data_IF_618493887079
#
_entry.id   IF_618493887079
#
_cell.length_a   1.000
_cell.length_b   1.000
_cell.length_c   1.000
_cell.angle_alpha   90.00
_cell.angle_beta   90.00
_cell.angle_gamma   90.00
#
_symmetry.space_group_name_H-M   'P 1'
#
loop_
_entity.id
_entity.type
_entity.pdbx_description
1 polymer ?
#
# COMPACT_ATOMS: atom_id res chain seq x y z
N UNK A 1 50.42 -17.39 -14.19
CA UNK A 1 50.66 -17.70 -15.22
C UNK A 1 52.47 -18.17 -15.76
N UNK A 2 52.40 -19.19 -16.98
CA UNK A 2 53.82 -19.59 -16.69
C UNK A 2 53.83 -18.94 -18.05
N UNK A 3 55.27 -18.77 -18.45
CA UNK A 3 56.04 -17.67 -20.04
C UNK A 3 55.58 -18.78 -21.05
N UNK A 4 55.44 -19.96 -20.84
CA UNK A 4 54.98 -20.90 -22.39
C UNK A 4 53.30 -21.03 -22.36
N UNK A 5 52.66 -20.28 -21.14
CA UNK A 5 51.41 -20.20 -21.22
C UNK A 5 51.09 -19.10 -21.93
N UNK A 6 51.94 -17.90 -21.59
CA UNK A 6 51.72 -16.59 -22.01
C UNK A 6 51.96 -16.54 -23.69
N UNK A 7 53.16 -16.97 -23.98
CA UNK A 7 53.83 -17.38 -25.61
C UNK A 7 52.42 -18.30 -26.10
N UNK A 8 51.83 -19.43 -26.19
CA UNK A 8 50.79 -20.02 -26.82
C UNK A 8 49.71 -19.09 -26.46
N UNK A 9 49.37 -18.39 -25.35
CA UNK A 9 48.04 -17.67 -25.35
C UNK A 9 48.15 -16.53 -26.43
N UNK A 10 49.31 -15.97 -26.53
CA UNK A 10 49.21 -14.61 -27.32
C UNK A 10 49.93 -14.55 -28.20
N UNK A 11 50.89 -15.51 -28.69
CA UNK A 11 51.36 -16.18 -30.49
C UNK A 11 52.34 -15.31 -30.44
N UNK A 12 53.32 -15.14 -28.71
CA UNK A 12 54.74 -14.51 -29.05
C UNK A 12 55.41 -16.07 -29.02
N UNK A 13 56.54 -14.95 -29.60
CA UNK A 13 58.08 -15.90 -29.54
C UNK A 13 58.64 -15.86 -28.42
N UNK A 14 59.13 -17.18 -27.78
CA UNK A 14 59.36 -17.22 -26.90
C UNK A 14 60.92 -16.43 -26.87
N UNK A 15 61.68 -16.52 -27.39
CA UNK A 15 62.77 -15.37 -27.76
C UNK A 15 62.66 -13.85 -27.15
N UNK A 16 61.54 -13.57 -28.13
CA UNK A 16 61.40 -12.18 -27.83
C UNK A 16 60.92 -11.71 -26.34
N UNK A 17 60.01 -12.91 -25.87
CA UNK A 17 59.62 -12.34 -23.90
C UNK A 17 60.75 -12.82 -23.39
N UNK A 18 61.58 -13.69 -23.74
CA UNK A 18 62.88 -13.98 -22.61
C UNK A 18 63.95 -13.06 -23.04
N UNK A 19 64.18 -12.04 -23.94
CA UNK A 19 65.10 -10.88 -24.24
C UNK A 19 64.43 -9.88 -23.43
N UNK A 20 63.43 -9.68 -23.63
CA UNK A 20 62.38 -8.33 -22.58
C UNK A 20 62.57 -8.85 -21.02
N UNK A 21 62.23 -9.96 -20.75
CA UNK A 21 62.62 -10.54 -19.69
C UNK A 21 64.05 -10.12 -19.18
N UNK A 22 64.73 -10.85 -19.55
CA UNK A 22 66.63 -10.52 -19.29
C UNK A 22 66.83 -8.75 -19.46
N UNK A 23 66.39 -8.10 -20.30
CA UNK A 23 66.67 -6.23 -20.22
C UNK A 23 65.80 -5.66 -18.80
N UNK A 24 64.56 -6.54 -18.25
CA UNK A 24 64.08 -5.81 -17.63
C UNK A 24 64.21 -6.34 -16.49
N UNK A 25 65.01 -7.48 -15.77
CA UNK A 25 64.93 -8.52 -14.70
C UNK A 25 65.30 -8.12 -13.11
N UNK A 26 66.27 -6.85 -13.39
CA UNK A 26 66.78 -6.01 -12.15
C UNK A 26 66.01 -4.39 -12.21
N UNK A 27 64.79 -5.00 -12.70
CA UNK A 27 64.46 -3.20 -12.78
C UNK A 27 62.80 -3.38 -12.67
N UNK A 28 62.00 -2.99 -13.99
CA UNK A 28 60.53 -3.37 -13.71
C UNK A 28 59.90 -4.58 -13.46
N UNK A 29 60.68 -5.53 -14.22
CA UNK A 29 60.15 -6.95 -13.13
C UNK A 29 61.10 -8.03 -12.07
N UNK A 30 61.55 -6.83 -11.50
CA UNK A 30 62.01 -7.55 -10.23
C UNK A 30 60.97 -7.95 -8.92
N UNK A 31 61.05 -8.80 -8.89
CA UNK A 31 60.68 -9.60 -8.16
C UNK A 31 58.75 -10.13 -8.73
N UNK A 32 58.95 -9.74 -9.99
CA UNK A 32 57.33 -10.08 -10.69
C UNK A 32 57.75 -11.50 -11.09
N UNK A 33 58.71 -12.42 -11.39
CA UNK A 33 58.62 -13.91 -11.76
C UNK A 33 59.48 -14.43 -10.81
N UNK A 34 58.99 -15.98 -10.77
CA UNK A 34 59.76 -16.85 -9.67
C UNK A 34 60.07 -18.09 -10.75
N UNK A 35 61.25 -19.03 -10.30
CA UNK A 35 61.80 -19.99 -11.25
C UNK A 35 61.53 -21.09 -10.15
N UNK A 36 60.26 -21.38 -11.00
CA UNK A 36 59.89 -23.26 -10.43
C UNK A 36 60.56 -23.98 -10.56
N UNK A 37 60.33 -25.22 -9.65
CA UNK A 37 61.28 -26.68 -9.89
C UNK A 37 60.64 -26.98 -11.32
N UNK A 38 62.06 -27.04 -11.86
CA UNK A 38 62.25 -27.68 -13.54
C UNK A 38 62.47 -26.29 -14.07
N UNK A 39 62.76 -25.05 -13.93
CA UNK A 39 63.46 -24.04 -15.23
C UNK A 39 62.36 -23.18 -15.39
N UNK A 40 60.90 -23.95 -14.93
CA UNK A 40 60.26 -22.75 -15.67
C UNK A 40 59.48 -21.87 -14.96
N UNK A 41 60.14 -20.66 -15.92
CA UNK A 41 59.18 -19.16 -15.27
C UNK A 41 57.76 -18.96 -14.74
N UNK A 42 57.55 -18.77 -13.68
CA UNK A 42 56.03 -18.27 -13.47
C UNK A 42 56.15 -16.52 -13.07
N UNK A 43 55.04 -15.96 -14.05
CA UNK A 43 54.85 -14.52 -13.94
C UNK A 43 53.63 -14.25 -12.88
N UNK A 44 53.73 -13.20 -12.51
CA UNK A 44 52.27 -12.86 -12.05
C UNK A 44 52.07 -11.72 -12.48
N UNK A 45 50.50 -11.43 -12.10
CA UNK A 45 49.61 -10.55 -13.18
C UNK A 45 50.38 -9.42 -14.07
N UNK A 46 51.18 -8.82 -13.13
CA UNK A 46 52.37 -7.43 -13.17
C UNK A 46 53.01 -7.98 -14.81
N UNK A 47 53.69 -8.78 -14.42
CA UNK A 47 55.08 -9.55 -15.51
C UNK A 47 54.34 -9.84 -16.65
N UNK A 48 53.16 -10.41 -16.51
CA UNK A 48 52.16 -10.95 -17.66
C UNK A 48 51.99 -9.33 -18.63
N UNK A 49 51.40 -8.67 -18.12
CA UNK A 49 51.22 -6.95 -18.62
C UNK A 49 52.11 -7.11 -19.23
N UNK A 50 53.36 -5.97 -18.62
CA UNK A 50 54.27 -5.78 -19.09
C UNK A 50 54.82 -6.55 -20.24
N UNK A 51 55.17 -7.98 -20.37
CA UNK A 51 55.70 -8.45 -21.31
C UNK A 51 54.73 -8.71 -22.79
N UNK A 52 53.11 -8.59 -22.38
CA UNK A 52 52.28 -7.95 -23.83
C UNK A 52 52.78 -7.13 -24.38
N UNK A 53 52.59 -7.34 -26.10
CA UNK A 53 52.83 -6.24 -27.26
C UNK A 53 51.66 -5.23 -26.77
N UNK A 54 51.71 -4.00 -27.01
CA UNK A 54 51.31 -2.84 -26.92
C UNK A 54 50.06 -2.73 -27.60
N UNK A 55 49.77 -3.21 -29.03
CA UNK A 55 49.00 -3.57 -29.51
C UNK A 55 47.78 -4.80 -28.97
N UNK A 56 48.02 -5.39 -28.42
CA UNK A 56 48.07 -6.92 -27.56
C UNK A 56 46.73 -5.90 -26.74
N UNK A 57 47.50 -5.65 -25.61
CA UNK A 57 46.87 -4.20 -24.68
C UNK A 57 45.75 -3.34 -25.42
N UNK A 58 46.26 -3.04 -26.45
CA UNK A 58 45.44 -1.93 -27.34
C UNK A 58 43.97 -2.52 -27.30
N UNK A 59 43.84 -3.67 -27.84
CA UNK A 59 42.72 -4.78 -28.51
C UNK A 59 41.94 -5.43 -26.98
N UNK A 60 42.37 -5.82 -26.14
CA UNK A 60 41.76 -5.89 -24.67
C UNK A 60 41.58 -4.78 -24.31
N UNK A 61 41.66 -3.45 -24.46
CA UNK A 61 40.95 -2.27 -23.82
C UNK A 61 40.26 -2.05 -24.47
N UNK A 62 40.09 -1.99 -25.62
CA UNK A 62 38.84 -1.63 -26.89
C UNK A 62 37.54 -2.89 -26.20
N UNK A 63 37.73 -4.03 -26.04
CA UNK A 63 36.97 -5.50 -25.83
C UNK A 63 36.45 -5.01 -24.61
N UNK A 64 37.05 -4.32 -23.70
CA UNK A 64 36.54 -4.09 -22.32
C UNK A 64 35.58 -3.03 -22.60
N UNK A 65 36.09 -1.54 -23.27
CA UNK A 65 35.15 -0.71 -23.42
C UNK A 65 34.05 -0.80 -24.25
N UNK A 66 34.02 -1.60 -25.24
CA UNK A 66 32.60 -2.36 -26.02
C UNK A 66 32.29 -2.99 -25.09
N UNK A 67 32.15 -3.95 -24.45
CA UNK A 67 31.50 -4.29 -22.64
C UNK A 67 30.82 -3.41 -22.32
N UNK A 68 31.84 -2.52 -21.63
CA UNK A 68 31.37 -1.33 -20.20
C UNK A 68 30.11 -0.39 -21.44
N UNK A 69 30.56 -0.27 -22.90
CA UNK A 69 29.15 0.59 -23.77
C UNK A 69 28.28 -0.35 -23.94
N UNK A 70 28.00 -1.64 -23.97
CA UNK A 70 26.87 -2.36 -23.96
C UNK A 70 26.35 -2.02 -22.57
N UNK A 71 26.59 -2.35 -21.57
CA UNK A 71 26.55 -2.62 -20.13
C UNK A 71 25.54 -1.13 -19.84
N UNK A 72 26.61 -0.27 -20.08
CA UNK A 72 25.62 1.52 -19.79
C UNK A 72 25.03 1.63 -20.81
N UNK A 73 24.49 1.28 -21.78
CA UNK A 73 23.09 0.97 -22.46
C UNK A 73 22.15 0.38 -22.25
N UNK A 74 22.16 -1.16 -21.54
CA UNK A 74 21.45 -1.72 -20.70
C UNK A 74 20.78 -1.45 -19.39
N UNK A 75 21.50 -0.69 -19.18
CA UNK A 75 21.66 0.33 -17.30
C UNK A 75 20.16 1.09 -17.96
N UNK A 76 20.66 2.04 -18.70
CA UNK A 76 20.02 3.25 -19.37
C UNK A 76 18.62 2.73 -19.84
N UNK A 77 18.60 1.81 -20.42
CA UNK A 77 17.25 1.30 -20.78
C UNK A 77 16.52 1.03 -19.64
N UNK A 78 16.97 -0.07 -18.44
CA UNK A 78 16.23 -0.24 -17.27
C UNK A 78 16.01 0.88 -16.37
N UNK A 79 17.00 1.63 -16.23
CA UNK A 79 16.96 3.35 -15.89
C UNK A 79 15.51 3.75 -15.95
N UNK A 80 15.56 4.09 -17.46
CA UNK A 80 14.14 4.42 -17.78
C UNK A 80 12.32 4.03 -18.01
N UNK A 81 13.34 2.87 -18.01
CA UNK A 81 12.06 1.89 -17.51
C UNK A 81 11.32 1.91 -16.42
N UNK A 82 12.26 2.52 -15.23
CA UNK A 82 12.04 2.32 -13.60
C UNK A 82 11.34 3.57 -13.53
N UNK A 83 11.84 4.63 -14.32
CA UNK A 83 11.58 5.89 -13.96
C UNK A 83 9.89 6.40 -14.59
N UNK A 84 9.71 5.58 -15.58
CA UNK A 84 8.17 5.85 -16.25
C UNK A 84 7.09 4.99 -14.95
N UNK A 85 7.75 3.71 -14.74
CA UNK A 85 7.13 3.00 -13.70
C UNK A 85 6.92 3.70 -11.92
N UNK A 86 7.67 4.21 -11.82
CA UNK A 86 7.83 5.51 -10.61
C UNK A 86 6.71 6.53 -11.14
N UNK A 87 6.95 7.15 -11.88
CA UNK A 87 5.44 8.12 -12.35
C UNK A 87 4.14 7.69 -12.43
N UNK A 88 4.43 6.90 -13.31
CA UNK A 88 2.65 6.13 -12.95
C UNK A 88 2.53 5.96 -11.84
N UNK A 89 3.25 5.12 -10.78
CA UNK A 89 2.62 4.97 -9.63
C UNK A 89 2.40 5.75 -8.71
N UNK A 90 3.58 6.95 -8.60
CA UNK A 90 3.27 8.24 -8.18
C UNK A 90 1.91 9.01 -8.15
N UNK A 91 1.53 9.18 -9.73
CA UNK A 91 0.35 9.68 -9.87
C UNK A 91 -1.02 8.51 -9.71
N UNK A 92 -1.03 7.03 -9.61
CA UNK A 92 -1.72 6.15 -9.31
C UNK A 92 -1.81 6.76 -7.48
N UNK A 93 -0.97 6.68 -6.79
CA UNK A 93 -0.61 7.03 -5.65
C UNK A 93 -1.71 8.19 -5.31
N UNK A 94 -1.69 9.50 -5.49
CA UNK A 94 -1.89 10.88 -5.38
C UNK A 94 -3.28 11.10 -6.21
N UNK A 95 -3.83 9.98 -6.87
CA UNK A 95 -5.35 9.64 -7.20
C UNK A 95 -6.03 9.00 -6.14
N UNK A 96 -5.23 7.92 -5.71
CA UNK A 96 -5.77 6.87 -4.31
C UNK A 96 -5.73 7.64 -3.11
N UNK A 97 -4.98 9.20 -2.82
CA UNK A 97 -5.14 9.73 -1.69
C UNK A 97 -5.98 10.71 -1.51
N UNK A 98 -6.28 11.38 -2.98
CA UNK A 98 -7.46 11.83 -3.16
C UNK A 98 -9.15 11.83 -3.11
N UNK A 99 -8.65 10.04 -3.57
CA UNK A 99 -10.16 9.47 -3.50
C UNK A 99 -10.67 9.23 -1.71
N UNK A 100 -9.15 8.88 -0.77
CA UNK A 100 -9.52 8.83 0.32
C UNK A 100 -9.79 9.75 1.29
N UNK A 101 -9.62 11.00 0.52
CA UNK A 101 -10.16 12.29 1.65
C UNK A 101 -11.18 12.45 1.59
N UNK A 102 -11.28 12.32 0.03
CA UNK A 102 -12.97 12.57 0.01
C UNK A 102 -14.09 11.83 0.50
N UNK A 103 -13.59 10.40 0.60
CA UNK A 103 -14.68 9.04 1.17
C UNK A 103 -14.44 9.57 2.54
N UNK A 104 -13.22 10.06 3.55
CA UNK A 104 -12.76 10.30 4.75
C UNK A 104 -14.12 11.99 5.46
N UNK A 105 -14.50 12.67 4.38
CA UNK A 105 -15.11 13.55 4.52
C UNK A 105 -16.52 13.28 4.22
N UNK A 106 -17.42 12.48 3.10
CA UNK A 106 -18.41 11.49 3.19
C UNK A 106 -18.08 10.88 4.61
N UNK A 107 -17.54 10.19 5.14
CA UNK A 107 -17.63 9.44 6.47
C UNK A 107 -18.18 10.53 7.74
N UNK A 108 -17.78 11.58 7.61
CA UNK A 108 -17.93 12.54 8.43
C UNK A 108 -19.17 13.31 8.40
N UNK A 109 -19.79 13.22 7.18
CA UNK A 109 -21.22 14.47 6.81
C UNK A 109 -21.94 12.89 7.25
N UNK A 110 -22.08 11.70 6.85
CA UNK A 110 -22.63 10.60 7.16
C UNK A 110 -23.02 10.60 8.83
N UNK A 111 -21.59 10.30 9.60
CA UNK A 111 -21.96 10.55 11.38
C UNK A 111 -22.29 11.44 11.73
N UNK A 112 -22.22 12.99 11.16
CA UNK A 112 -23.02 14.01 11.43
C UNK A 112 -24.64 13.75 11.21
N UNK A 113 -25.38 13.44 9.78
CA UNK A 113 -26.34 13.42 9.88
C UNK A 113 -27.02 11.99 10.71
N UNK A 114 -26.18 10.91 10.74
CA UNK A 114 -26.84 9.96 11.47
C UNK A 114 -27.42 10.69 13.26
N UNK A 115 -25.88 11.22 13.55
CA UNK A 115 -26.27 11.66 15.17
C UNK A 115 -27.41 12.84 15.42
N UNK A 116 -27.50 13.35 13.65
CA UNK A 116 -28.91 14.33 14.06
C UNK A 116 -29.76 13.69 13.84
N UNK A 117 -29.76 12.34 12.79
CA UNK A 117 -31.40 11.49 13.01
C UNK A 117 -31.49 10.57 14.34
N UNK A 118 -30.83 10.39 15.14
CA UNK A 118 -30.52 9.94 16.55
C UNK A 118 -31.53 10.68 17.64
N UNK A 119 -31.02 12.02 17.47
CA UNK A 119 -31.62 13.14 18.50
C UNK A 119 -33.31 13.76 17.55
N UNK A 120 -33.31 13.46 16.77
CA UNK A 120 -34.69 13.30 16.06
C UNK A 120 -35.70 12.32 16.45
N UNK A 121 -35.36 10.97 16.28
CA UNK A 121 -35.68 10.23 16.92
C UNK A 121 -36.04 9.73 18.52
N UNK A 122 -35.07 10.18 19.23
CA UNK A 122 -35.09 10.68 20.63
C UNK A 122 -36.39 11.67 20.76
N UNK A 123 -36.28 12.99 20.47
CA UNK A 123 -37.42 13.84 20.93
C UNK A 123 -38.86 12.74 20.26
N UNK A 124 -38.94 12.67 18.94
CA UNK A 124 -40.43 12.13 18.82
C UNK A 124 -40.95 10.72 19.71
N UNK A 125 -39.75 10.48 20.34
CA UNK A 125 -39.91 9.23 21.25
C UNK A 125 -41.07 9.61 22.48
N UNK A 126 -40.18 10.68 22.80
CA UNK A 126 -40.31 11.57 24.26
C UNK A 126 -41.71 12.15 23.74
N UNK A 127 -42.01 12.55 22.93
CA UNK A 127 -43.60 13.40 22.05
C UNK A 127 -44.41 12.67 22.27
N UNK A 128 -43.62 11.31 21.85
CA UNK A 128 -44.79 9.99 21.84
C UNK A 128 -45.47 9.21 23.04
N UNK A 129 -44.34 9.50 23.44
CA UNK A 129 -44.34 8.94 25.07
C UNK A 129 -45.80 9.69 25.97
N UNK A 130 -45.63 11.03 25.99
CA UNK A 130 -46.16 12.02 26.44
C UNK A 130 -47.13 12.21 26.09
N UNK A 131 -48.10 11.75 24.96
CA UNK A 131 -49.24 12.18 24.14
C UNK A 131 -49.61 10.74 24.51
N UNK A 132 -48.93 9.56 24.74
CA UNK A 132 -49.89 8.18 24.98
C UNK A 132 -50.33 8.86 26.45
N UNK A 133 -49.23 8.98 27.51
CA UNK A 133 -49.64 9.14 28.79
C UNK A 133 -51.05 10.25 28.58
N UNK A 134 -51.18 11.30 28.52
CA UNK A 134 -52.36 12.41 27.81
C UNK A 134 -53.53 11.50 27.82
N UNK A 135 -53.39 11.14 26.28
CA UNK A 135 -54.37 10.20 26.04
C UNK A 135 -54.84 9.17 27.07
N UNK A 136 -53.75 7.87 27.87
CA UNK A 136 -54.47 7.32 28.49
C UNK A 136 -54.98 7.93 30.09
N UNK A 137 -54.63 9.26 30.06
CA UNK A 137 -55.00 10.13 31.51
C UNK A 137 -56.75 9.90 31.11
N UNK A 138 -56.68 10.73 30.25
CA UNK A 138 -57.75 11.37 29.27
C UNK A 138 -59.18 9.73 28.88
N UNK A 139 -58.89 8.92 28.55
CA UNK A 139 -59.38 7.55 29.04
C UNK A 139 -59.85 7.27 30.00
N UNK A 140 -59.19 7.05 31.18
CA UNK A 140 -59.32 7.05 32.46
C UNK A 140 -60.70 8.10 33.22
N UNK A 141 -60.41 8.83 32.59
CA UNK A 141 -61.29 10.62 33.02
C UNK A 141 -62.54 9.78 32.52
N UNK A 142 -62.21 9.82 31.39
CA UNK A 142 -64.03 9.41 30.74
C UNK A 142 -64.55 8.04 30.91
N UNK A 143 -63.82 7.00 31.57
CA UNK A 143 -64.28 5.52 31.85
C UNK A 143 -64.93 6.07 33.54
N UNK A 144 -64.15 6.48 34.52
CA UNK A 144 -64.64 6.99 35.23
C UNK A 144 -66.59 7.71 34.84
N UNK A 145 -66.25 9.09 34.41
CA UNK A 145 -67.57 9.82 33.97
C UNK A 145 -68.51 8.55 33.47
N UNK A 146 -68.10 7.90 32.67
CA UNK A 146 -69.23 6.73 32.01
C UNK A 146 -70.27 6.05 33.08
N UNK A 147 -68.72 5.49 34.31
CA UNK A 147 -69.43 4.65 35.06
C UNK A 147 -70.71 5.31 36.03
N UNK A 148 -69.83 6.40 36.54
CA UNK A 148 -70.67 7.55 36.94
C UNK A 148 -72.19 7.76 36.48
N UNK A 149 -72.40 7.96 35.07
CA UNK A 149 -73.45 8.26 34.12
C UNK A 149 -74.61 7.22 34.19
N UNK A 150 -73.76 5.84 34.20
CA UNK A 150 -74.09 4.65 33.95
C UNK A 150 -74.90 3.97 35.43
N UNK A 151 -74.14 4.47 36.49
CA UNK A 151 -75.24 4.25 38.23
C UNK A 151 -76.62 5.09 38.14
N UNK A 152 -76.13 6.19 38.01
CA UNK A 152 -77.07 7.00 37.95
C UNK A 152 -78.70 7.21 37.22
N UNK A 153 -78.09 6.29 35.61
CA UNK A 153 -78.96 5.68 34.95
C UNK A 153 -79.73 5.30 35.77
N UNK A 154 -79.33 4.32 35.95
CA UNK A 154 -79.72 3.07 36.92
C UNK A 154 -80.51 2.85 37.57
N UNK A 155 -80.18 4.31 38.93
CA UNK A 155 -80.68 4.76 39.86
C UNK A 155 -82.49 5.28 39.20
N UNK A 156 -82.25 6.39 38.37
CA UNK A 156 -83.48 7.28 37.66
C UNK A 156 -84.58 5.61 37.27
N UNK A 157 -83.77 4.93 36.11
CA UNK A 157 -84.66 3.52 36.01
C UNK A 157 -85.61 2.89 36.66
N UNK A 158 -84.39 2.55 37.99
CA UNK A 158 -85.56 2.20 39.07
C UNK A 158 -86.22 3.03 40.03
N UNK A 159 -86.40 4.35 40.13
CA UNK A 159 -87.00 5.56 40.41
C UNK A 159 -88.61 5.29 39.67
N UNK A 160 -88.19 5.44 38.73
CA UNK A 160 -89.28 5.60 37.35
C UNK A 160 -90.06 4.24 37.27
N UNK A 161 -89.28 3.45 37.25
CA UNK A 161 -89.90 1.84 37.31
C UNK A 161 -90.84 1.07 38.61
N UNK A 162 -90.40 2.31 39.78
CA UNK A 162 -91.61 2.41 40.95
C UNK A 162 -92.39 2.97 41.08
N UNK A 163 -92.75 3.93 40.23
CA UNK A 163 -93.65 4.93 39.85
C UNK A 163 -94.97 3.84 39.40
N UNK A 164 -96.27 4.20 39.73
CA UNK A 164 -96.88 2.91 39.15
C UNK A 164 -97.67 2.99 37.59
N UNK A 165 -97.97 2.36 36.99
CA UNK A 165 -97.62 2.72 35.37
C UNK A 165 -98.86 3.55 34.83
N UNK A 166 -99.60 3.88 35.43
CA UNK A 166 -101.02 4.64 35.58
C UNK A 166 -100.61 6.26 35.34
N UNK A 167 -99.65 6.42 35.72
CA UNK A 167 -98.52 7.77 36.13
C UNK A 167 -97.54 7.58 35.09
N UNK A 168 -96.87 7.25 34.55
CA UNK A 168 -96.32 7.28 33.81
C UNK A 168 -96.22 7.61 32.36
N UNK A 169 -96.38 8.99 31.76
CA UNK A 169 -96.49 9.76 30.73
C UNK A 169 -95.89 9.25 29.51
N UNK A 170 -96.16 8.55 28.89
CA UNK A 170 -95.81 7.95 27.20
C UNK A 170 -96.21 6.08 27.68
N UNK A 171 -97.45 5.47 27.85
CA UNK A 171 -97.56 3.79 27.35
C UNK A 171 -98.67 3.98 26.16
#
# INVERSE_FOLDING_TARGET
MKVKELCSNYDLKFQTVYKKISHHKDKELAGHFTKAKGESLELDDFAVDFLLPTHVKVMQAIEECEGIARENAELQDKLESAEIIAEQTDNQLSKALADNENLLAEIDRLKSSLSEKDKEISEFSEQLETERRKSKQAIEKRDKRINELTEENRLLTEKYEAVPKIFRKNQ
#
